data_IF_059363313234
#
_entry.id   IF_059363313234
#
_cell.length_a   1.000
_cell.length_b   1.000
_cell.length_c   1.000
_cell.angle_alpha   90.00
_cell.angle_beta   90.00
_cell.angle_gamma   90.00
#
_symmetry.space_group_name_H-M   'P 1'
#
loop_
_entity.id
_entity.type
_entity.pdbx_description
1 polymer ?
#
# COMPACT_ATOMS: atom_id res chain seq x y z
N UNK A 1 -14.49 -68.98 -9.65
CA UNK A 1 -14.59 -68.28 -10.12
C UNK A 1 -15.02 -67.11 -10.07
N UNK A 2 -16.83 -66.78 -9.69
CA UNK A 2 -16.92 -66.01 -9.87
C UNK A 2 -16.89 -65.05 -8.26
N UNK A 3 -16.46 -65.93 -7.15
CA UNK A 3 -15.90 -64.95 -5.47
C UNK A 3 -14.84 -64.27 -5.95
N UNK A 4 -14.04 -64.50 -6.59
CA UNK A 4 -12.55 -63.73 -6.83
C UNK A 4 -12.43 -62.41 -7.69
N UNK A 5 -13.45 -62.07 -8.66
CA UNK A 5 -14.22 -61.16 -9.47
C UNK A 5 -14.67 -60.24 -8.34
N UNK A 6 -15.66 -60.78 -7.49
CA UNK A 6 -16.38 -60.02 -6.40
C UNK A 6 -15.41 -59.44 -5.88
N UNK A 7 -13.87 -59.78 -5.39
CA UNK A 7 -13.03 -58.90 -4.38
C UNK A 7 -12.46 -58.46 -5.16
N UNK A 8 -12.28 -58.50 -6.12
CA UNK A 8 -11.45 -57.54 -7.27
C UNK A 8 -12.15 -56.55 -7.28
N UNK A 9 -13.68 -56.70 -7.79
CA UNK A 9 -14.03 -55.30 -7.92
C UNK A 9 -14.30 -54.42 -6.40
N UNK A 10 -14.44 -55.07 -5.49
CA UNK A 10 -14.55 -54.36 -4.49
C UNK A 10 -13.44 -53.85 -3.63
N UNK A 11 -12.06 -54.43 -4.11
CA UNK A 11 -10.80 -53.57 -3.65
C UNK A 11 -10.59 -52.61 -4.50
N UNK A 12 -10.78 -52.75 -6.12
CA UNK A 12 -10.61 -51.72 -6.70
C UNK A 12 -11.60 -49.96 -6.58
N UNK A 13 -12.80 -50.46 -5.97
CA UNK A 13 -13.91 -49.50 -5.78
C UNK A 13 -13.36 -48.88 -4.36
N UNK A 14 -12.52 -49.81 -3.64
CA UNK A 14 -11.86 -49.36 -1.82
C UNK A 14 -10.81 -48.54 -2.73
N UNK A 15 -9.86 -48.99 -3.37
CA UNK A 15 -9.13 -48.18 -4.15
C UNK A 15 -9.12 -46.83 -4.70
N UNK A 16 -10.59 -46.69 -5.35
CA UNK A 16 -10.94 -45.61 -5.92
C UNK A 16 -11.69 -44.42 -5.22
N UNK A 17 -12.07 -45.14 -3.97
CA UNK A 17 -12.27 -44.23 -3.06
C UNK A 17 -11.35 -43.49 -1.96
N UNK A 18 -10.49 -44.17 -2.13
CA UNK A 18 -9.26 -43.22 -1.31
C UNK A 18 -8.21 -42.41 -2.32
N UNK A 19 -8.26 -42.17 -3.62
CA UNK A 19 -7.90 -41.27 -4.38
C UNK A 19 -8.83 -39.91 -3.73
N UNK A 20 -10.21 -40.52 -4.25
CA UNK A 20 -11.07 -38.80 -3.94
C UNK A 20 -10.84 -38.37 -2.73
N UNK A 21 -10.76 -39.11 -1.33
CA UNK A 21 -10.62 -39.01 -0.47
C UNK A 21 -9.08 -38.00 0.05
N UNK A 22 -8.73 -37.86 -1.14
CA UNK A 22 -6.76 -36.83 -0.93
C UNK A 22 -6.71 -35.76 -1.53
N UNK A 23 -8.23 -34.98 -2.78
CA UNK A 23 -7.86 -34.02 -2.91
C UNK A 23 -7.97 -32.79 -2.42
N UNK A 24 -7.04 -32.03 -2.02
CA UNK A 24 -6.70 -30.60 -1.28
C UNK A 24 -7.81 -29.81 -1.14
N UNK A 25 -8.71 -29.69 -0.86
CA UNK A 25 -9.72 -28.32 -1.07
C UNK A 25 -9.39 -26.66 -1.40
N UNK A 26 -10.06 -25.95 -1.80
CA UNK A 26 -9.97 -24.35 -1.72
C UNK A 26 -9.16 -24.11 -0.25
N UNK A 27 -9.87 -24.77 0.90
CA UNK A 27 -9.15 -23.83 2.19
C UNK A 27 -8.00 -24.60 2.32
N UNK A 28 -7.70 -25.99 1.74
CA UNK A 28 -6.36 -26.28 2.59
C UNK A 28 -5.22 -25.92 1.61
N UNK A 29 -5.14 -25.61 0.37
CA UNK A 29 -4.49 -24.50 -0.08
C UNK A 29 -4.43 -23.22 0.48
N UNK A 30 -5.30 -22.20 0.92
CA UNK A 30 -5.38 -20.94 1.74
C UNK A 30 -4.72 -20.85 2.84
N UNK A 31 -4.67 -21.98 3.52
CA UNK A 31 -4.20 -22.69 4.67
C UNK A 31 -2.62 -22.47 4.42
N UNK A 32 -2.44 -23.69 3.64
CA UNK A 32 -1.04 -23.87 3.22
C UNK A 32 -0.27 -22.41 2.62
N UNK A 33 -1.24 -21.53 1.76
CA UNK A 33 -1.12 -20.73 1.26
C UNK A 33 -0.21 -19.15 2.54
N UNK A 34 -1.30 -19.66 3.28
CA UNK A 34 -0.65 -18.53 4.44
C UNK A 34 0.31 -19.17 5.90
N UNK A 35 0.57 -20.39 5.31
CA UNK A 35 2.03 -20.83 6.24
C UNK A 35 3.01 -20.48 5.28
N UNK A 36 3.07 -20.42 4.35
CA UNK A 36 3.66 -20.47 3.45
C UNK A 36 4.40 -18.36 3.44
N UNK A 37 2.88 -17.73 3.50
CA UNK A 37 3.54 -16.21 3.55
C UNK A 37 3.61 -16.28 4.79
N UNK A 38 3.85 -16.41 6.11
CA UNK A 38 3.93 -16.00 7.15
C UNK A 38 5.51 -16.55 7.35
N UNK A 39 6.05 -17.99 6.86
CA UNK A 39 7.10 -17.63 6.43
C UNK A 39 8.23 -17.91 5.53
N UNK A 40 7.59 -16.31 5.35
CA UNK A 40 8.30 -15.26 3.87
C UNK A 40 8.65 -16.10 2.56
N UNK A 41 7.96 -17.19 2.00
CA UNK A 41 8.09 -17.76 1.27
C UNK A 41 6.74 -17.35 0.30
N UNK A 42 7.01 -16.17 -0.45
CA UNK A 42 6.18 -15.63 -1.58
C UNK A 42 5.35 -16.13 -2.56
N UNK A 43 6.94 -17.01 -2.98
CA UNK A 43 6.74 -17.37 -4.30
C UNK A 43 5.44 -18.75 -4.43
N UNK A 44 6.18 -19.64 -3.51
CA UNK A 44 5.36 -20.89 -2.66
C UNK A 44 4.16 -20.43 -2.40
N UNK A 45 3.76 -19.22 -1.72
CA UNK A 45 2.05 -18.81 -1.21
C UNK A 45 1.55 -18.54 -2.49
N UNK A 46 1.98 -17.72 -3.16
CA UNK A 46 1.13 -17.58 -4.53
C UNK A 46 0.64 -18.62 -5.19
N UNK A 47 1.38 -19.48 -5.26
CA UNK A 47 1.03 -20.69 -6.16
C UNK A 47 -0.02 -21.77 -5.60
N UNK A 48 0.25 -21.81 -4.01
CA UNK A 48 -0.89 -22.36 -3.09
C UNK A 48 -2.33 -21.68 -3.20
N UNK A 49 -2.25 -20.02 -3.03
CA UNK A 49 -3.75 -19.03 -3.43
C UNK A 49 -4.07 -19.48 -4.92
N UNK A 50 -3.05 -19.57 -5.78
CA UNK A 50 -3.60 -19.17 -7.63
C UNK A 50 -4.52 -20.80 -7.09
N UNK A 51 -3.74 -21.93 -6.33
CA UNK A 51 -4.94 -23.12 -6.59
C UNK A 51 -6.14 -23.05 -6.10
N UNK A 52 -6.03 -22.48 -5.04
CA UNK A 52 -7.07 -21.92 -3.74
C UNK A 52 -7.78 -21.76 -5.13
N UNK A 53 -7.86 -20.85 -5.99
CA UNK A 53 -8.76 -19.82 -7.14
C UNK A 53 -9.18 -20.69 -7.99
N UNK A 54 -8.13 -21.31 -8.42
CA UNK A 54 -8.76 -22.59 -9.46
C UNK A 54 -9.94 -23.56 -8.92
N UNK A 55 -9.89 -23.80 -7.44
CA UNK A 55 -10.88 -24.96 -7.45
C UNK A 55 -12.42 -23.53 -6.55
N UNK A 56 -11.95 -22.58 -6.31
CA UNK A 56 -13.01 -21.69 -5.62
C UNK A 56 -12.47 -20.05 -6.35
N UNK A 57 -12.86 -19.92 -7.79
CA UNK A 57 -12.29 -18.41 -8.27
C UNK A 57 -13.35 -17.17 -7.42
N UNK A 58 -14.29 -17.41 -6.47
CA UNK A 58 -14.90 -16.06 -5.39
C UNK A 58 -14.43 -16.14 -4.34
N UNK A 59 -13.18 -17.09 -3.98
CA UNK A 59 -12.98 -17.40 -2.48
C UNK A 59 -11.84 -15.12 -2.63
N UNK A 60 -12.81 -14.75 -1.78
CA UNK A 60 -12.12 -13.26 -1.56
C UNK A 60 -10.89 -13.63 -0.10
N UNK A 61 -10.86 -14.87 0.39
CA UNK A 61 -9.62 -14.90 1.13
C UNK A 61 -8.39 -14.95 0.40
N UNK A 62 -8.29 -15.65 -0.62
CA UNK A 62 -7.53 -16.48 -1.63
C UNK A 62 -7.04 -15.02 -2.43
N UNK A 63 -8.36 -14.40 -3.58
CA UNK A 63 -7.20 -13.31 -4.03
C UNK A 63 -6.98 -12.10 -3.08
N UNK A 64 -7.42 -11.86 -1.94
CA UNK A 64 -6.87 -10.97 -1.04
C UNK A 64 -5.52 -11.25 -0.62
N UNK A 65 -5.07 -12.79 -0.19
CA UNK A 65 -3.50 -13.34 0.49
C UNK A 65 -3.20 -13.76 -1.01
N UNK A 66 -3.62 -13.62 -2.04
CA UNK A 66 -2.20 -13.86 -3.57
C UNK A 66 -2.15 -12.09 -3.73
N UNK A 67 -2.81 -11.39 -3.85
CA UNK A 67 -2.20 -9.37 -3.85
C UNK A 67 -1.48 -9.59 -2.79
N UNK A 68 -1.59 -10.21 -1.26
CA UNK A 68 -0.38 -9.50 -0.43
C UNK A 68 1.02 -10.22 -1.46
N UNK A 69 0.57 -11.64 -0.95
CA UNK A 69 2.26 -12.10 -2.04
C UNK A 69 2.78 -12.08 -2.98
N UNK A 70 1.89 -11.24 -4.11
CA UNK A 70 2.05 -10.92 -5.34
C UNK A 70 3.11 -8.97 -4.71
N UNK A 71 2.56 -8.22 -3.69
CA UNK A 71 2.90 -7.26 -3.20
C UNK A 71 4.39 -7.28 -2.88
N UNK A 72 4.79 -8.52 -1.82
CA UNK A 72 5.95 -8.44 -1.17
C UNK A 72 6.66 -9.40 -2.51
N UNK A 73 6.52 -9.36 -3.67
CA UNK A 73 7.68 -10.10 -4.65
C UNK A 73 7.64 -8.93 -5.09
N UNK A 74 7.08 -7.77 -5.34
CA UNK A 74 7.23 -6.47 -5.96
C UNK A 74 6.70 -6.20 -7.13
N UNK A 75 5.38 -7.37 -7.07
CA UNK A 75 4.46 -7.18 -8.52
C UNK A 75 2.65 -6.12 -8.45
N UNK A 76 3.49 -5.29 -8.32
CA UNK A 76 2.54 -4.10 -7.93
C UNK A 76 1.38 -4.08 -8.61
N UNK A 77 1.81 -4.24 -10.13
CA UNK A 77 0.88 -4.40 -11.09
C UNK A 77 -0.37 -5.79 -10.87
N UNK A 78 -0.10 -6.69 -10.88
CA UNK A 78 -0.63 -7.83 -10.71
C UNK A 78 -1.17 -7.59 -8.85
N UNK A 79 -0.55 -7.20 -8.17
CA UNK A 79 -1.16 -6.94 -6.48
C UNK A 79 -2.44 -5.84 -6.89
N UNK A 80 -2.44 -5.37 -7.65
CA UNK A 80 -3.68 -4.04 -7.63
C UNK A 80 -4.87 -4.49 -7.93
N UNK A 81 -4.53 -5.53 -9.58
CA UNK A 81 -5.52 -6.18 -10.35
C UNK A 81 -6.73 -7.18 -9.05
N UNK A 82 -5.28 -7.92 -8.26
CA UNK A 82 -6.21 -8.67 -7.48
C UNK A 82 -6.80 -7.63 -6.69
N UNK A 83 -6.25 -6.56 -6.02
CA UNK A 83 -7.22 -5.75 -4.64
C UNK A 83 -8.59 -4.90 -5.72
N UNK A 84 -8.40 -4.81 -6.69
CA UNK A 84 -9.39 -4.34 -7.67
C UNK A 84 -10.49 -5.12 -7.48
N UNK A 85 -9.80 -6.60 -7.80
CA UNK A 85 -11.01 -7.46 -8.48
C UNK A 85 -12.21 -8.12 -6.74
N UNK A 86 -11.47 -8.14 -6.13
CA UNK A 86 -11.50 -8.46 -4.48
C UNK A 86 -12.88 -7.31 -4.34
N UNK A 87 -12.24 -6.07 -4.50
CA UNK A 87 -12.73 -5.51 -3.79
C UNK A 87 -14.11 -5.03 -3.80
N UNK A 88 -14.31 -5.52 -5.13
CA UNK A 88 -15.78 -5.73 -6.08
C UNK A 88 -16.96 -6.82 -6.02
N UNK A 89 -16.34 -7.89 -4.60
CA UNK A 89 -16.95 -9.05 -4.03
C UNK A 89 -17.08 -9.02 -2.70
N UNK A 90 -16.00 -8.57 -2.07
CA UNK A 90 -15.76 -8.55 -0.59
C UNK A 90 -16.85 -7.56 -0.08
N UNK A 91 -17.65 -8.47 0.94
CA UNK A 91 -18.90 -7.85 1.58
C UNK A 91 -18.26 -7.35 3.06
N UNK A 92 -17.57 -7.97 3.81
CA UNK A 92 -16.72 -7.56 5.22
C UNK A 92 -16.80 -6.18 4.82
N UNK A 93 -16.57 -5.46 5.83
CA UNK A 93 -16.39 -4.15 5.76
C UNK A 93 -15.09 -3.68 6.22
N UNK A 94 -14.39 -4.67 7.38
CA UNK A 94 -13.22 -4.55 8.01
C UNK A 94 -12.11 -5.20 6.65
N UNK A 95 -12.52 -6.50 5.61
CA UNK A 95 -11.72 -6.75 4.60
C UNK A 95 -11.36 -5.67 3.40
N UNK A 96 -12.60 -4.92 3.51
CA UNK A 96 -12.95 -3.83 2.40
C UNK A 96 -11.82 -2.77 2.96
N UNK A 97 -11.90 -2.66 3.78
CA UNK A 97 -10.97 -1.33 4.69
C UNK A 97 -9.59 -1.74 4.35
N UNK A 98 -8.95 -2.63 4.53
CA UNK A 98 -7.62 -3.17 4.73
C UNK A 98 -7.27 -3.66 2.96
N UNK A 99 -7.98 -3.97 1.98
CA UNK A 99 -7.92 -3.72 0.64
C UNK A 99 -7.32 -3.03 0.12
N UNK A 100 -8.55 -1.48 0.57
CA UNK A 100 -8.41 -0.29 -0.08
C UNK A 100 -7.07 0.65 0.66
N UNK A 101 -6.52 0.28 2.14
CA UNK A 101 -5.66 0.83 2.38
C UNK A 101 -4.34 0.24 1.73
N UNK A 102 -3.98 -0.87 2.00
CA UNK A 102 -3.29 -1.77 0.92
C UNK A 102 -2.90 -1.20 -0.46
N UNK A 103 -4.24 -0.91 -1.34
CA UNK A 103 -4.38 0.30 -2.19
C UNK A 103 -4.26 1.07 -2.27
N UNK A 104 -4.22 1.97 -1.23
CA UNK A 104 -4.03 3.05 -1.07
C UNK A 104 -2.11 3.57 -1.01
N UNK A 105 -1.57 2.51 -0.12
CA UNK A 105 -0.32 2.34 0.27
C UNK A 105 0.60 1.68 -1.31
N UNK A 106 0.18 1.35 -2.08
CA UNK A 106 0.85 1.15 -3.96
C UNK A 106 0.68 2.24 -4.41
N UNK A 107 -0.55 3.33 -3.94
CA UNK A 107 -0.83 4.21 -5.21
C UNK A 107 0.15 5.22 -4.70
N UNK A 108 0.44 5.55 -3.25
CA UNK A 108 1.23 6.52 -2.61
C UNK A 108 3.26 6.29 -2.93
N UNK A 109 3.37 5.18 -2.94
CA UNK A 109 4.59 4.39 -3.48
C UNK A 109 4.32 5.22 -4.99
N UNK A 110 3.82 4.68 -5.79
CA UNK A 110 4.28 5.20 -7.16
C UNK A 110 3.62 6.44 -7.16
N UNK A 111 3.10 7.21 -6.42
CA UNK A 111 3.08 8.72 -6.55
C UNK A 111 1.97 9.06 -6.92
N UNK A 112 0.91 8.23 -7.06
CA UNK A 112 -0.23 8.64 -7.90
C UNK A 112 -1.43 8.92 -6.82
N UNK A 113 -1.05 10.55 -6.18
CA UNK A 113 -1.45 10.91 -4.55
C UNK A 113 -2.91 11.24 -4.93
N UNK A 114 -4.06 11.73 -5.90
CA UNK A 114 -4.95 11.93 -6.09
C UNK A 114 -5.80 10.40 -6.14
N UNK A 115 -5.58 8.85 -6.58
CA UNK A 115 -5.84 8.15 -6.42
C UNK A 115 -5.83 7.31 -5.27
N UNK A 116 -4.54 7.77 -4.70
CA UNK A 116 -4.26 7.23 -3.27
C UNK A 116 -5.11 7.83 -2.08
N UNK A 117 -5.49 8.79 -2.41
CA UNK A 117 -6.57 9.89 -1.25
C UNK A 117 -7.41 9.40 -0.98
N UNK A 118 -8.25 8.68 -2.53
CA UNK A 118 -9.52 8.38 -2.59
C UNK A 118 -9.59 6.70 -2.36
N UNK A 119 -8.56 5.95 -2.50
CA UNK A 119 -8.02 4.63 -1.09
C UNK A 119 -8.43 4.69 0.03
N UNK A 120 -7.92 5.65 0.14
CA UNK A 120 -7.39 6.04 1.76
C UNK A 120 -8.97 6.03 2.40
N UNK A 121 -9.64 7.11 1.76
CA UNK A 121 -11.03 7.64 2.07
C UNK A 121 -11.85 6.58 1.66
N UNK A 122 -12.06 5.76 1.26
CA UNK A 122 -12.88 4.53 1.40
C UNK A 122 -12.51 3.27 2.16
N UNK A 123 -11.01 3.14 2.60
CA UNK A 123 -10.70 1.88 3.61
C UNK A 123 -11.33 3.01 4.42
N UNK A 124 -11.37 4.10 5.02
CA UNK A 124 -12.18 4.86 6.48
C UNK A 124 -13.53 4.84 6.36
N UNK A 125 -14.41 5.00 5.16
CA UNK A 125 -15.67 4.65 5.13
C UNK A 125 -16.01 3.19 5.70
N UNK A 126 -15.37 2.46 5.22
CA UNK A 126 -15.17 1.36 5.53
C UNK A 126 -15.12 0.33 7.06
N UNK A 127 -13.64 1.10 7.50
CA UNK A 127 -13.58 1.24 9.18
C UNK A 127 -12.86 2.26 9.69
N UNK A 128 -13.96 3.69 10.16
CA UNK A 128 -13.66 4.94 10.36
C UNK A 128 -12.74 5.22 11.64
N UNK A 129 -12.23 4.23 12.33
CA UNK A 129 -11.35 3.75 13.79
C UNK A 129 -10.00 3.47 12.99
N UNK A 130 -9.58 3.66 11.89
CA UNK A 130 -8.11 3.39 11.46
C UNK A 130 -7.33 4.22 11.72
N UNK A 131 -6.56 4.44 12.74
CA UNK A 131 -5.83 5.48 12.91
C UNK A 131 -4.29 5.77 11.85
N UNK A 132 -4.06 4.50 12.11
CA UNK A 132 -2.71 4.20 10.38
C UNK A 132 -3.08 5.45 9.22
N UNK A 133 -4.77 4.40 8.98
CA UNK A 133 -5.49 4.97 7.64
C UNK A 133 -5.47 6.68 7.68
N UNK A 134 -6.11 7.16 8.61
CA UNK A 134 -5.94 8.50 8.60
C UNK A 134 -4.65 8.86 9.36
N UNK A 135 -4.29 8.82 9.30
CA UNK A 135 -2.36 9.11 8.84
C UNK A 135 -1.81 9.29 8.14
N UNK A 136 -1.67 8.27 7.34
CA UNK A 136 -1.50 8.01 5.67
C UNK A 136 -2.38 8.79 4.99
N UNK A 137 -3.51 9.47 5.16
CA UNK A 137 -4.64 9.98 4.09
C UNK A 137 -4.06 11.38 4.32
N UNK A 138 -3.59 11.82 5.53
CA UNK A 138 -3.16 13.17 6.02
C UNK A 138 -1.85 13.34 5.48
N UNK A 139 -1.24 12.55 5.53
CA UNK A 139 0.29 12.45 4.65
C UNK A 139 0.13 12.63 3.28
N UNK A 140 -0.60 11.78 2.73
CA UNK A 140 -1.21 11.91 0.86
C UNK A 140 -1.64 13.06 0.69
N UNK A 141 -2.65 13.47 1.15
CA UNK A 141 -3.06 15.13 1.09
C UNK A 141 -2.17 16.14 1.11
N UNK A 142 -1.06 15.97 2.38
CA UNK A 142 0.01 16.79 2.30
C UNK A 142 1.07 16.90 1.09
N UNK A 143 0.99 15.68 0.70
CA UNK A 143 2.34 15.85 -0.27
C UNK A 143 1.84 16.07 -1.27
N UNK A 144 0.67 16.20 -1.63
CA UNK A 144 -0.29 16.09 -3.13
C UNK A 144 -0.22 17.93 -2.80
N UNK A 145 -0.62 18.61 -1.77
CA UNK A 145 -0.36 19.75 -1.70
C UNK A 145 0.67 20.24 -1.88
N UNK A 146 1.86 19.93 -1.24
CA UNK A 146 3.11 20.27 -1.75
C UNK A 146 3.24 20.14 -3.11
N UNK A 147 3.21 19.26 -4.08
CA UNK A 147 3.72 19.00 -5.33
C UNK A 147 2.64 20.28 -5.90
N UNK A 148 1.57 20.87 -5.77
CA UNK A 148 0.96 21.55 -6.32
C UNK A 148 1.73 23.05 -6.75
N UNK A 149 1.81 23.37 -5.23
CA UNK A 149 2.90 24.89 -4.81
C UNK A 149 4.24 24.25 -5.81
N UNK A 150 4.98 23.29 -5.64
CA UNK A 150 6.10 23.60 -6.15
C UNK A 150 5.81 23.81 -8.18
N UNK A 151 4.84 22.52 -8.50
CA UNK A 151 4.52 23.39 -9.78
C UNK A 151 3.61 24.17 -10.02
N UNK A 152 3.09 25.34 -9.38
CA UNK A 152 2.62 26.79 -9.34
C UNK A 152 4.02 27.65 -9.32
N UNK A 153 5.10 27.51 -8.01
CA UNK A 153 6.19 28.56 -8.07
C UNK A 153 7.00 27.96 -9.64
N UNK A 154 7.28 26.39 -9.65
CA UNK A 154 7.69 26.60 -11.51
C UNK A 154 7.00 27.28 -12.42
N UNK A 155 6.00 27.05 -12.69
CA UNK A 155 5.02 27.81 -13.61
C UNK A 155 5.58 29.53 -13.60
N UNK A 156 5.27 30.29 -12.39
CA UNK A 156 5.33 31.48 -12.08
C UNK A 156 7.43 31.87 -12.52
N UNK A 157 7.84 31.17 -12.12
CA UNK A 157 9.58 31.20 -12.50
C UNK A 157 9.64 31.24 -14.11
N UNK A 158 8.78 30.14 -14.64
CA UNK A 158 9.12 30.52 -16.23
C UNK A 158 8.03 31.15 -16.87
N UNK A 159 6.99 32.00 -16.17
CA UNK A 159 6.16 32.82 -16.93
C UNK A 159 6.97 34.12 -16.49
N UNK A 160 8.10 34.26 -15.64
CA UNK A 160 9.07 35.51 -15.52
C UNK A 160 9.88 35.48 -16.36
N UNK A 161 10.56 34.80 -16.53
CA UNK A 161 11.56 33.92 -17.17
C UNK A 161 11.40 34.30 -18.95
N UNK A 162 10.05 33.86 -19.02
CA UNK A 162 9.50 34.21 -20.74
C UNK A 162 9.52 36.08 -20.60
N UNK A 163 8.91 36.41 -19.82
CA UNK A 163 8.41 38.01 -19.55
C UNK A 163 9.72 39.06 -19.94
N UNK A 164 10.97 38.31 -19.05
CA UNK A 164 12.36 38.56 -19.17
C UNK A 164 12.96 38.99 -20.38
N UNK A 165 12.64 37.29 -21.11
CA UNK A 165 13.37 37.45 -22.33
C UNK A 165 12.73 38.42 -23.56
N UNK A 166 11.11 38.03 -23.10
CA UNK A 166 10.79 39.59 -23.92
C UNK A 166 11.34 41.77 -23.95
N UNK A 167 11.34 41.73 -22.82
CA UNK A 167 11.80 42.66 -22.45
C UNK A 167 13.57 42.83 -22.46
N UNK A 168 14.26 42.42 -22.88
CA UNK A 168 15.61 42.38 -23.32
C UNK A 168 15.98 42.55 -24.47
N UNK A 169 15.24 42.44 -25.66
CA UNK A 169 15.23 43.22 -26.78
C UNK A 169 15.07 44.52 -26.99
N UNK A 170 14.84 45.43 -25.83
CA UNK A 170 14.74 46.78 -25.94
C UNK A 170 15.56 47.62 -24.73
N UNK A 171 16.49 46.69 -24.33
CA UNK A 171 17.30 47.71 -23.15
C UNK A 171 18.89 47.83 -22.91
N UNK A 172 19.40 47.76 -23.99
CA UNK A 172 21.25 47.36 -23.77
C UNK A 172 21.75 48.20 -23.14
N UNK A 173 21.18 49.57 -22.70
CA UNK A 173 21.40 50.62 -22.28
C UNK A 173 21.41 51.12 -20.90
N UNK A 174 20.61 50.38 -20.25
CA UNK A 174 20.55 50.69 -18.62
C UNK A 174 20.94 49.31 -17.59
N UNK A 175 21.86 48.06 -18.07
CA UNK A 175 22.12 47.63 -17.52
C UNK A 175 23.29 47.36 -16.14
N UNK A 176 23.83 48.28 -16.11
CA UNK A 176 25.36 48.24 -15.02
C UNK A 176 25.00 48.40 -13.57
N UNK A 177 23.48 49.52 -13.68
CA UNK A 177 23.43 49.66 -12.02
C UNK A 177 22.40 49.07 -11.31
N UNK A 178 21.51 47.94 -12.16
CA UNK A 178 20.72 47.40 -11.42
C UNK A 178 21.25 45.86 -11.19
N UNK A 179 22.85 45.13 -11.57
CA UNK A 179 23.04 43.98 -11.38
C UNK A 179 23.88 43.97 -9.88
N UNK A 180 24.49 44.86 -8.99
CA UNK A 180 24.78 44.55 -7.69
C UNK A 180 23.45 44.55 -6.54
N UNK A 181 22.70 45.38 -7.06
CA UNK A 181 21.56 45.67 -6.07
C UNK A 181 20.55 43.94 -5.77
N UNK A 182 20.69 43.30 -6.86
CA UNK A 182 19.82 41.98 -7.24
C UNK A 182 20.75 40.93 -6.27
N UNK A 183 21.82 40.86 -6.67
CA UNK A 183 23.01 39.85 -5.90
C UNK A 183 22.44 39.90 -4.05
N UNK A 184 22.25 41.13 -3.80
CA UNK A 184 22.18 40.90 -2.21
C UNK A 184 20.86 40.60 -2.05
N UNK A 185 19.99 40.53 -2.77
CA UNK A 185 18.57 40.49 -1.80
C UNK A 185 18.54 38.67 -2.02
N UNK A 186 19.01 37.96 -3.42
CA UNK A 186 18.99 36.85 -3.62
C UNK A 186 19.78 35.76 -2.34
N UNK A 187 21.00 36.70 -2.14
CA UNK A 187 21.67 35.75 -0.91
C UNK A 187 20.71 36.20 0.80
N UNK A 188 19.90 37.10 0.72
CA UNK A 188 19.21 36.91 2.11
C UNK A 188 18.15 36.18 1.80
N UNK A 189 17.26 36.25 1.06
CA UNK A 189 16.19 35.14 1.01
C UNK A 189 16.54 33.71 0.55
N UNK A 190 17.90 33.40 0.28
CA UNK A 190 18.39 32.03 0.03
C UNK A 190 18.72 31.92 1.57
N UNK A 191 19.49 32.57 2.52
CA UNK A 191 19.48 32.49 3.95
C UNK A 191 18.65 32.15 4.46
N UNK A 192 17.41 33.06 4.30
CA UNK A 192 16.24 32.56 5.51
C UNK A 192 15.16 31.84 4.69
N UNK A 193 15.03 31.13 3.78
CA UNK A 193 14.66 29.49 3.37
C UNK A 193 15.67 28.80 3.52
N UNK A 194 16.48 28.71 4.28
CA UNK A 194 17.10 27.52 4.50
C UNK A 194 17.37 27.25 6.28
N UNK A 195 17.12 28.35 6.08
CA UNK A 195 16.74 28.38 8.36
C UNK A 195 15.33 27.59 8.48
N UNK A 196 14.77 28.78 7.93
CA UNK A 196 12.89 28.01 8.14
C UNK A 196 13.04 26.75 7.56
N UNK A 197 13.73 25.73 6.68
CA UNK A 197 13.29 24.81 6.03
C UNK A 197 14.23 23.30 6.72
N UNK A 198 15.56 24.12 7.45
CA UNK A 198 15.52 23.22 8.95
C UNK A 198 15.12 23.25 9.92
N UNK A 199 14.28 24.26 10.66
CA UNK A 199 13.49 24.39 11.96
C UNK A 199 12.50 23.56 11.66
N UNK A 200 11.12 23.73 10.70
CA UNK A 200 10.36 23.33 10.29
C UNK A 200 10.64 21.45 10.02
N UNK A 201 12.08 20.95 9.41
CA UNK A 201 11.95 19.99 9.40
C UNK A 201 12.44 18.58 10.94
N UNK A 202 13.14 19.90 11.54
CA UNK A 202 13.61 19.27 12.82
C UNK A 202 12.37 19.20 13.55
N UNK A 203 11.40 19.85 13.66
CA UNK A 203 10.30 19.93 14.45
C UNK A 203 8.86 18.61 13.60
N UNK A 204 9.09 18.16 12.21
CA UNK A 204 8.36 17.17 11.89
C UNK A 204 9.01 15.81 12.37
N UNK A 205 10.20 15.80 11.79
CA UNK A 205 10.81 14.66 12.20
C UNK A 205 11.19 14.11 14.38
N UNK A 206 10.55 15.26 14.90
CA UNK A 206 10.64 14.69 16.34
C UNK A 206 9.22 14.59 16.52
N UNK A 207 8.00 15.29 15.67
CA UNK A 207 6.54 14.67 15.73
C UNK A 207 6.77 13.21 14.91
N UNK A 208 7.32 13.07 14.00
CA UNK A 208 6.85 11.66 13.22
C UNK A 208 7.24 10.63 14.49
N UNK A 209 8.72 10.97 15.13
CA UNK A 209 9.62 10.11 16.23
C UNK A 209 8.50 9.93 17.34
N UNK A 210 7.89 10.73 17.60
CA UNK A 210 7.23 10.61 18.95
C UNK A 210 5.90 9.77 18.69
N UNK A 211 5.14 9.81 17.37
CA UNK A 211 3.93 9.50 17.04
C UNK A 211 4.34 7.68 16.51
N UNK A 212 5.88 7.11 16.21
CA UNK A 212 6.24 6.12 16.02
C UNK A 212 6.57 5.51 17.37
N UNK A 213 7.19 5.84 18.26
CA UNK A 213 7.17 5.30 20.19
C UNK A 213 5.62 5.46 20.37
N UNK A 214 4.52 5.97 20.35
CA UNK A 214 3.76 5.40 20.87
C UNK A 214 2.52 4.67 19.95
N UNK A 215 2.92 4.83 18.60
CA UNK A 215 2.40 3.42 17.77
C UNK A 215 2.95 2.14 17.93
N UNK A 216 4.28 1.65 17.81
CA UNK A 216 4.75 0.43 18.98
C UNK A 216 4.09 0.72 20.24
N UNK A 217 4.24 1.45 21.06
CA UNK A 217 3.77 1.07 22.56
C UNK A 217 2.37 0.70 22.49
N UNK A 218 1.18 1.17 21.87
CA UNK A 218 -0.22 0.73 21.58
C UNK A 218 0.28 -0.45 20.58
N UNK A 219 1.18 -1.22 19.68
CA UNK A 219 1.45 -2.36 19.13
C UNK A 219 1.70 -3.09 20.05
N UNK A 220 2.58 -3.46 21.17
CA UNK A 220 2.89 -4.24 22.15
C UNK A 220 1.77 -4.04 23.33
N UNK A 221 1.00 -3.64 23.38
CA UNK A 221 -0.51 -3.91 24.38
C UNK A 221 -1.28 -4.16 23.85
N UNK A 222 -1.46 -4.10 22.22
CA UNK A 222 -2.77 -4.94 21.54
C UNK A 222 -1.85 -6.40 21.25
N UNK A 223 -1.01 -6.58 21.26
CA UNK A 223 -0.47 -7.92 20.88
C UNK A 223 -0.33 -8.91 22.93
N UNK A 224 0.25 -8.16 23.52
CA UNK A 224 -0.10 -8.69 24.79
C UNK A 224 -1.74 -9.12 25.27
N UNK A 225 -2.89 -8.35 24.96
CA UNK A 225 -4.05 -8.27 25.10
C UNK A 225 -4.47 -9.82 24.04
N UNK A 226 -4.08 -9.68 22.97
CA UNK A 226 -4.01 -11.02 22.58
C UNK A 226 -3.25 -12.13 22.45
N UNK A 227 -2.24 -11.98 23.16
CA UNK A 227 -1.84 -13.15 24.05
C UNK A 227 -2.17 -14.04 24.95
N UNK A 228 -2.95 -12.86 26.14
CA UNK A 228 -3.89 -13.28 27.33
C UNK A 228 -5.31 -13.78 26.82
N UNK A 229 -5.61 -13.50 25.42
CA UNK A 229 -7.17 -13.62 25.15
C UNK A 229 -6.88 -15.67 24.60
N UNK A 230 -5.58 -15.90 24.26
CA UNK A 230 -5.32 -17.23 23.75
C UNK A 230 -5.28 -18.07 24.64
N UNK A 231 -4.40 -17.63 25.79
CA UNK A 231 -4.16 -18.55 27.01
C UNK A 231 -5.45 -18.47 27.86
N UNK A 232 -6.73 -18.08 27.78
CA UNK A 232 -8.19 -17.92 28.60
C UNK A 232 -8.82 -19.36 27.81
N UNK A 233 -8.87 -19.63 26.94
CA UNK A 233 -9.57 -20.10 25.61
C UNK A 233 -9.02 -21.82 25.54
N UNK A 234 -8.06 -22.61 26.60
CA UNK A 234 -7.94 -23.49 26.55
C UNK A 234 -8.31 -24.38 28.23
#
# INVERSE_FOLDING_TARGET
MMKKFYILSLLLVAIAGQVLAQQKTDRDYLRSGNKLYNDSLFIKAEVDYRKALEINPKSTDAMFNLANALLMQQKAQEAMEQYQSVSKIEKDKEKLAQIYHNMGVMLQSAKQLPQCIEAYKESLRNNPKDDETRYNLALAQKQLKDQQQDQQNQDQQQQQEQKEDKQDQNKDQQEQEQKDQQQQNQQQQQQNKNEMSKENAEQLLNAVMQDEKNVQDKVKKQIQIQGKKLEKDW
#
